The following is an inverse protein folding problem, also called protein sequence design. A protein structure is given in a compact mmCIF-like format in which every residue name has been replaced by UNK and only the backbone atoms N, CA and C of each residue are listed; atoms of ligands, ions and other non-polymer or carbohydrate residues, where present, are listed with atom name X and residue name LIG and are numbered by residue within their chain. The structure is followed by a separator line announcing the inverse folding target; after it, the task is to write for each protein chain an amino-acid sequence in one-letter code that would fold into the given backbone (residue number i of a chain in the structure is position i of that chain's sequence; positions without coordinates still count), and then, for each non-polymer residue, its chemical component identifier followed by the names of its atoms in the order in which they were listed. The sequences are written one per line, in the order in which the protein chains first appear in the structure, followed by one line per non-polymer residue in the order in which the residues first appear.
data_IF_904526172471
#
_entry.id   IF_904526172471
#
_cell.length_a   1.000
_cell.length_b   1.000
_cell.length_c   1.000
_cell.angle_alpha   90.00
_cell.angle_beta   90.00
_cell.angle_gamma   90.00
#
_symmetry.space_group_name_H-M   'P 1'
#
loop_
_entity.id
_entity.type
_entity.pdbx_description
1 polymer ?
#
# COMPACT_ATOMS: atom_id res chain seq x y z
N UNK A 1 -12.95 -11.74 -5.31
CA UNK A 1 -11.90 -11.43 -5.01
C UNK A 1 -11.39 -10.31 -5.05
N UNK A 2 -12.08 -9.39 -3.83
CA UNK A 2 -11.76 -8.00 -3.87
C UNK A 2 -11.28 -7.48 -2.21
N UNK A 3 -9.98 -7.92 -2.15
CA UNK A 3 -9.33 -7.62 -0.70
C UNK A 3 -8.40 -6.53 -0.72
N UNK A 4 -7.88 -6.37 -1.71
CA UNK A 4 -7.17 -4.80 -1.89
C UNK A 4 -7.22 -3.49 -1.91
N UNK A 5 -8.36 -3.25 -3.16
CA UNK A 5 -9.36 -2.23 -3.77
C UNK A 5 -10.31 -2.06 -2.22
N UNK A 6 -10.71 -3.21 -1.53
CA UNK A 6 -12.09 -2.74 -0.94
C UNK A 6 -11.48 -2.01 0.81
N UNK A 7 -10.40 -2.76 1.02
CA UNK A 7 -9.27 -2.14 1.98
C UNK A 7 -8.65 -0.24 1.73
N UNK A 8 -8.49 -0.18 0.56
CA UNK A 8 -8.06 0.98 0.16
C UNK A 8 -8.86 2.28 0.00
N UNK A 9 -10.08 1.61 -0.73
CA UNK A 9 -11.41 2.44 -0.79
C UNK A 9 -11.98 2.54 0.64
N UNK A 10 -11.78 1.90 1.77
CA UNK A 10 -12.11 1.82 2.89
C UNK A 10 -11.61 3.25 3.77
N UNK A 11 -10.14 3.28 3.47
CA UNK A 11 -8.92 3.77 4.19
C UNK A 11 -9.06 5.42 3.59
N UNK A 12 -8.96 5.38 2.11
CA UNK A 12 -9.03 6.23 1.58
C UNK A 12 -10.53 7.08 1.57
N UNK A 13 -11.72 6.77 2.39
CA UNK A 13 -12.89 7.46 3.11
C UNK A 13 -12.59 8.05 4.52
N UNK A 14 -11.99 7.44 5.09
CA UNK A 14 -11.14 7.48 6.17
C UNK A 14 -10.75 8.48 6.62
N UNK A 15 -9.97 8.83 5.54
CA UNK A 15 -8.30 9.90 5.74
C UNK A 15 -8.42 10.73 4.22
N UNK A 16 -9.42 11.51 4.44
CA UNK A 16 -9.47 12.89 3.78
C UNK A 16 -8.29 13.55 3.98
N UNK A 17 -7.10 13.06 2.60
CA UNK A 17 -6.20 14.17 2.95
C UNK A 17 -4.31 13.34 2.72
N UNK A 18 -4.85 11.79 2.84
CA UNK A 18 -3.25 11.26 2.62
C UNK A 18 -3.66 11.18 1.20
N UNK A 19 -2.21 10.49 1.28
CA UNK A 19 -1.95 10.37 -0.66
C UNK A 19 -2.36 9.35 -0.66
N UNK A 20 -2.70 8.36 -2.30
CA UNK A 20 -2.73 7.56 -2.73
C UNK A 20 -1.76 6.43 -2.48
N UNK A 21 -0.33 6.79 -2.22
CA UNK A 21 0.52 6.09 -1.90
C UNK A 21 0.02 5.54 -0.44
N UNK A 22 0.51 6.06 0.54
CA UNK A 22 -0.21 6.05 1.79
C UNK A 22 -1.25 5.19 2.18
N UNK A 23 -2.50 5.69 1.95
CA UNK A 23 -3.53 5.01 1.63
C UNK A 23 -3.25 3.09 1.34
N UNK A 24 -2.40 3.36 0.12
CA UNK A 24 -2.04 1.81 -0.29
C UNK A 24 -1.53 1.17 0.70
N UNK A 25 -0.26 1.51 1.08
CA UNK A 25 0.66 1.22 1.75
C UNK A 25 -0.37 0.30 3.42
N UNK A 26 -1.20 1.33 3.56
CA UNK A 26 -1.93 0.75 4.94
C UNK A 26 -2.89 -0.53 4.65
N UNK A 27 -3.66 0.03 3.43
CA UNK A 27 -4.35 -1.32 2.62
C UNK A 27 -3.34 -2.18 2.62
N UNK A 28 -1.99 -2.84 2.67
CA UNK A 28 -1.19 -4.07 2.18
C UNK A 28 -0.46 -4.22 3.57
N UNK A 29 -0.20 -3.63 4.41
CA UNK A 29 0.63 -3.61 5.95
C UNK A 29 0.07 -5.03 6.09
N UNK A 30 1.03 -6.12 6.38
CA UNK A 30 0.58 -7.46 7.16
C UNK A 30 -0.21 -7.97 7.05
N UNK A 31 -0.52 -8.04 5.26
CA UNK A 31 -1.80 -8.73 4.86
C UNK A 31 -1.04 -9.89 3.98
N UNK A 32 0.21 -10.13 3.76
CA UNK A 32 1.16 -11.25 3.31
C UNK A 32 0.61 -11.75 1.98
N UNK A 33 0.74 -9.88 0.75
CA UNK A 33 0.11 -10.30 -0.80
C UNK A 33 1.34 -10.05 -1.38
N UNK A 34 1.17 -11.33 -2.09
CA UNK A 34 2.27 -11.95 -3.41
C UNK A 34 3.19 -10.43 -3.97
N UNK A 35 4.19 -10.20 -4.49
CA UNK A 35 4.43 -9.02 -4.97
C UNK A 35 3.97 -8.92 -6.18
N UNK A 36 3.45 -9.69 -7.23
CA UNK A 36 2.88 -9.82 -8.31
C UNK A 36 1.24 -8.99 -7.85
N UNK A 37 0.61 -9.39 -6.85
CA UNK A 37 -0.56 -8.69 -6.62
C UNK A 37 -0.77 -7.38 -6.40
N UNK A 38 0.88 -7.00 -5.48
CA UNK A 38 0.99 -5.62 -4.93
C UNK A 38 1.37 -4.41 -5.92
N UNK A 39 2.37 -4.87 -7.01
CA UNK A 39 2.36 -4.48 -8.11
C UNK A 39 1.20 -4.50 -9.24
N UNK A 40 0.40 -4.92 -9.22
CA UNK A 40 -0.74 -4.92 -9.99
C UNK A 40 -1.95 -3.94 -9.70
N UNK A 41 -2.21 -3.36 -8.46
CA UNK A 41 -3.13 -2.90 -7.59
C UNK A 41 -2.36 -1.37 -7.35
N UNK A 42 -0.86 -1.93 -6.75
CA UNK A 42 -0.29 -0.69 -6.69
C UNK A 42 -0.77 0.55 -8.07
N UNK A 43 -0.28 -0.47 -9.60
CA UNK A 43 -0.40 0.56 -11.00
C UNK A 43 -1.85 0.77 -11.00
N UNK A 44 -3.19 0.32 -10.53
CA UNK A 44 -4.52 0.42 -10.56
C UNK A 44 -4.93 1.51 -9.82
N UNK A 45 -4.31 1.30 -8.67
CA UNK A 45 -4.74 2.39 -7.25
C UNK A 45 -4.49 3.92 -6.78
N UNK A 46 -2.79 3.63 -7.06
CA UNK A 46 -2.02 4.76 -6.69
C UNK A 46 -1.87 5.41 -7.63
N UNK A 47 -2.02 6.88 -7.84
CA UNK A 47 -1.97 8.10 -8.69
C UNK A 47 -0.34 8.15 -9.09
N UNK A 48 -0.09 8.31 -10.05
CA UNK A 48 1.50 8.51 -10.73
C UNK A 48 2.03 9.99 -9.77
N UNK A 49 0.87 10.97 -9.40
CA UNK A 49 1.68 12.00 -8.89
C UNK A 49 2.07 11.77 -7.74
N UNK A 50 1.58 10.37 -6.79
CA UNK A 50 2.23 10.37 -5.53
C UNK A 50 3.78 10.16 -5.37
N UNK A 51 4.09 9.22 -6.43
CA UNK A 51 5.16 8.57 -6.04
C UNK A 51 6.57 9.07 -7.41
N UNK A 52 7.66 9.18 -7.57
CA UNK A 52 8.81 9.35 -8.44
C UNK A 52 8.75 7.88 -9.43
N UNK A 53 8.44 8.47 -10.67
CA UNK A 53 8.50 6.72 -11.60
C UNK A 53 9.86 6.79 -11.64
N UNK A 54 10.77 7.13 -11.35
CA UNK A 54 12.20 6.70 -11.39
C UNK A 54 12.37 5.45 -9.62
N UNK A 55 11.94 5.79 -8.90
CA UNK A 55 11.51 5.12 -7.41
C UNK A 55 10.71 4.19 -7.49
N UNK A 56 10.34 3.74 -8.64
CA UNK A 56 9.00 2.81 -8.72
C UNK A 56 9.31 0.99 -8.16
N UNK A 57 10.69 0.75 -8.63
CA UNK A 57 11.18 -0.14 -8.33
C UNK A 57 11.03 -0.21 -6.82
N UNK A 58 11.93 0.73 -5.93
CA UNK A 58 12.27 0.63 -4.55
C UNK A 58 10.94 0.50 -4.02
N UNK A 59 9.89 1.61 -4.36
CA UNK A 59 8.63 1.91 -3.79
C UNK A 59 7.90 0.21 -3.68
N UNK A 60 7.84 -0.96 -4.65
CA UNK A 60 7.57 -1.73 -4.69
C UNK A 60 8.34 -3.08 -4.04
N UNK A 61 9.64 -3.05 -3.90
CA UNK A 61 10.09 -3.38 -2.80
C UNK A 61 10.10 -3.39 -1.18
N UNK A 62 9.44 -1.82 -0.73
CA UNK A 62 9.06 -1.62 0.31
C UNK A 62 7.99 -1.77 0.70
N UNK A 63 6.94 -2.24 -0.17
CA UNK A 63 5.19 -2.80 -0.54
C UNK A 63 5.32 -3.75 0.05
N UNK A 64 6.27 -4.72 -1.08
CA UNK A 64 6.69 -5.87 -0.52
C UNK A 64 7.18 -6.86 0.96
N UNK A 65 8.01 -5.91 1.16
CA UNK A 65 8.31 -5.90 2.83
C UNK A 65 7.44 -5.68 3.74
N UNK A 66 6.67 -4.46 3.22
CA UNK A 66 5.73 -4.19 4.83
C UNK A 66 4.14 -5.17 4.91
N UNK A 67 4.02 -5.62 3.92
CA UNK A 67 3.04 -6.79 3.37
C UNK A 67 3.67 -8.09 3.94
N UNK A 68 4.27 -8.44 4.06
CA UNK A 68 5.13 -10.15 4.36
C UNK A 68 6.01 -9.87 5.83
N UNK A 69 6.46 -8.80 6.24
CA UNK A 69 7.19 -8.56 7.49
C UNK A 69 6.67 -7.33 8.28
N UNK A 70 5.38 -7.20 8.88
CA UNK A 70 4.89 -6.41 9.43
C UNK A 70 5.82 -5.87 10.62
N UNK A 71 6.37 -5.12 10.06
CA UNK A 71 7.22 -4.80 11.78
C UNK A 71 6.43 -4.45 12.97
N UNK A 72 6.51 -5.14 14.37
CA UNK A 72 5.70 -5.06 15.17
C UNK A 72 5.48 -3.22 15.55
N UNK A 73 4.74 -2.89 15.01
CA UNK A 73 3.89 -1.85 15.71
C UNK A 73 4.15 -1.71 16.79
N UNK A 74 5.23 -1.05 17.71
CA UNK A 74 5.25 -0.68 18.75
C UNK A 74 3.91 -0.07 19.13
N UNK A 75 3.27 -0.59 19.72
CA UNK A 75 2.25 0.44 20.35
C UNK A 75 2.93 1.38 21.12
N UNK A 76 2.54 2.25 20.48
CA UNK A 76 3.13 3.63 21.36
C UNK A 76 1.75 3.84 21.82
N UNK A 77 1.47 3.58 23.40
CA UNK A 77 0.74 3.48 24.20
C UNK A 77 0.67 5.22 24.47
#
# INVERSE_FOLDING_TARGET
MKSIERRFKKIVRRHYGLSTYMCFAEAIAGQYFQRRTILFWFNKLVDKRDYIKGDKKQIVDFLDHISNYPEERTKSA
#
